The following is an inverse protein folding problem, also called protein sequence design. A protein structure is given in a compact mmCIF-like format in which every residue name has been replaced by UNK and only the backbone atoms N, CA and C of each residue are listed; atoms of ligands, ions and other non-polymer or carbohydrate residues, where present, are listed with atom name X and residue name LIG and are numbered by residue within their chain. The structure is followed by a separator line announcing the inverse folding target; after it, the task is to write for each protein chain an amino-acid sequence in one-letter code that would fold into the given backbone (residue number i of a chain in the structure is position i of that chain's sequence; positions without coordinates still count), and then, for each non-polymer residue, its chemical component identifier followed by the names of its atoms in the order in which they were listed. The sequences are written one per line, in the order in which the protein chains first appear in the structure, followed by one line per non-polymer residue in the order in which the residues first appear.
data_IF_127012672025
#
_entry.id   IF_127012672025
#
_cell.length_a   1.000
_cell.length_b   1.000
_cell.length_c   1.000
_cell.angle_alpha   90.00
_cell.angle_beta   90.00
_cell.angle_gamma   90.00
#
_symmetry.space_group_name_H-M   'P 1'
#
loop_
_entity.id
_entity.type
_entity.pdbx_description
1 polymer ?
#
# COMPACT_ATOMS: atom_id res chain seq x y z
N UNK A 1 -17.87 17.55 -2.33
CA UNK A 1 -16.68 16.92 -1.85
C UNK A 1 -15.91 17.19 -0.84
N UNK A 2 -15.45 16.03 0.59
CA UNK A 2 -14.56 16.82 1.31
C UNK A 2 -13.15 16.58 1.18
N UNK A 3 -11.79 16.98 1.53
CA UNK A 3 -11.10 16.39 1.77
C UNK A 3 -10.34 17.50 2.53
N UNK A 4 -9.41 16.08 3.48
CA UNK A 4 -9.12 16.59 4.73
C UNK A 4 -7.67 16.71 5.00
N UNK A 5 -6.92 18.13 4.94
CA UNK A 5 -5.59 18.03 5.26
C UNK A 5 -5.22 19.03 6.56
N UNK A 6 -4.30 18.21 7.49
CA UNK A 6 -3.55 18.80 8.75
C UNK A 6 -2.35 19.54 8.71
N UNK A 7 -2.54 20.83 8.93
CA UNK A 7 -0.70 21.04 8.94
C UNK A 7 -0.43 20.91 10.63
N UNK A 8 0.15 19.97 10.82
CA UNK A 8 0.26 19.49 12.62
C UNK A 8 1.56 20.56 12.98
N UNK A 9 2.29 20.88 12.02
CA UNK A 9 3.18 22.23 12.53
C UNK A 9 2.59 23.39 11.66
N UNK A 10 2.31 24.79 12.05
CA UNK A 10 1.80 25.81 11.06
C UNK A 10 2.82 26.17 10.09
N UNK A 11 4.35 25.21 10.18
CA UNK A 11 5.08 25.67 8.46
C UNK A 11 5.02 24.45 7.92
N UNK A 12 3.91 23.69 8.22
CA UNK A 12 4.28 22.59 7.19
C UNK A 12 2.93 22.18 7.01
N UNK A 13 2.41 21.88 6.15
CA UNK A 13 1.01 21.89 5.77
C UNK A 13 1.38 20.63 5.14
N UNK A 14 -0.01 19.52 5.15
CA UNK A 14 -0.26 18.30 3.96
C UNK A 14 -1.07 19.17 3.25
N UNK A 15 -1.13 17.74 1.77
CA UNK A 15 -2.19 17.80 0.86
C UNK A 15 -2.96 16.86 0.96
N UNK A 16 -4.15 17.06 0.62
CA UNK A 16 -5.48 15.98 0.55
C UNK A 16 -6.31 16.59 -0.92
N UNK A 17 -6.33 15.34 -1.52
CA UNK A 17 -7.15 15.39 -2.77
C UNK A 17 -7.73 14.46 -3.08
N UNK A 18 -9.25 14.77 -3.43
CA UNK A 18 -9.90 13.25 -3.44
C UNK A 18 -10.92 13.35 -2.38
N UNK A 19 -12.14 12.49 -2.90
CA UNK A 19 -13.30 12.69 -1.98
C UNK A 19 -13.14 12.38 -0.47
N UNK A 20 -13.04 12.33 0.48
CA UNK A 20 -12.88 11.59 2.12
C UNK A 20 -11.69 11.66 1.83
N UNK A 21 -10.37 12.00 1.12
CA UNK A 21 -8.98 11.88 1.39
C UNK A 21 -8.44 12.29 2.60
N UNK A 22 -7.66 11.70 2.86
CA UNK A 22 -7.26 12.66 4.53
C UNK A 22 -5.44 12.38 4.83
N UNK A 23 -5.15 13.63 4.73
CA UNK A 23 -3.99 13.63 5.18
C UNK A 23 -3.55 14.20 6.54
N UNK A 24 -3.32 13.15 7.45
CA UNK A 24 -3.40 13.84 8.62
C UNK A 24 -1.93 13.66 9.32
N UNK A 25 -1.08 13.71 9.10
CA UNK A 25 0.58 14.06 9.06
C UNK A 25 0.91 15.40 9.08
N UNK A 26 2.21 16.04 9.45
CA UNK A 26 2.49 17.45 9.39
C UNK A 26 3.02 17.68 7.68
N UNK A 27 3.74 16.44 7.15
CA UNK A 27 3.97 16.53 5.47
C UNK A 27 3.36 15.29 4.78
N UNK A 28 1.88 15.36 4.95
CA UNK A 28 1.43 14.11 4.29
C UNK A 28 0.97 14.47 3.20
N UNK A 29 0.80 13.84 2.12
CA UNK A 29 -0.24 13.92 0.68
C UNK A 29 -0.50 12.40 0.76
N UNK A 30 -2.18 12.75 0.65
CA UNK A 30 -2.97 11.67 0.35
C UNK A 30 -3.80 11.88 -1.04
N UNK A 31 -3.61 11.15 -2.17
CA UNK A 31 -4.26 11.93 -3.47
C UNK A 31 -5.14 10.62 -3.88
N UNK A 32 -6.56 10.62 -4.28
CA UNK A 32 -7.22 9.67 -4.49
C UNK A 32 -8.37 9.73 -3.26
N UNK A 33 -9.72 9.07 -4.23
CA UNK A 33 -11.34 9.26 -3.19
C UNK A 33 -10.69 8.14 -1.92
N UNK A 34 -11.11 8.49 -0.71
CA UNK A 34 -10.56 7.44 0.68
C UNK A 34 -9.35 6.93 0.62
N UNK A 35 -8.43 7.58 -0.29
CA UNK A 35 -6.89 8.16 0.12
C UNK A 35 -6.66 8.50 1.57
N UNK A 36 -5.84 7.52 2.80
CA UNK A 36 -5.53 8.00 3.53
C UNK A 36 -3.99 8.14 3.99
N UNK A 37 -3.75 9.25 4.60
CA UNK A 37 -2.12 8.89 5.42
C UNK A 37 -1.98 8.87 6.96
N UNK A 38 -1.46 8.52 8.10
CA UNK A 38 -1.38 8.87 9.26
C UNK A 38 -2.82 8.52 9.94
N UNK A 39 -3.64 6.83 9.47
CA UNK A 39 -5.10 7.14 10.13
C UNK A 39 -5.45 7.88 11.36
N UNK A 40 -6.80 7.79 11.23
CA UNK A 40 -7.13 9.05 12.06
C UNK A 40 -7.19 8.85 13.83
N UNK A 41 -6.56 9.71 14.34
CA UNK A 41 -5.98 9.06 15.55
C UNK A 41 -4.43 8.58 15.95
N UNK A 42 -3.99 8.43 14.80
CA UNK A 42 -2.21 8.85 14.78
C UNK A 42 -1.63 10.10 14.28
N UNK A 43 -0.39 10.34 14.98
CA UNK A 43 0.12 11.47 15.08
C UNK A 43 1.55 11.43 14.03
N UNK A 44 1.96 11.17 12.85
CA UNK A 44 3.07 11.06 12.62
C UNK A 44 3.24 12.39 11.56
N UNK A 45 4.33 12.09 11.04
CA UNK A 45 4.58 13.13 10.47
C UNK A 45 4.76 13.62 9.06
N UNK A 46 5.06 12.00 8.05
CA UNK A 46 5.44 12.18 7.08
C UNK A 46 4.49 10.57 6.15
N UNK A 47 4.00 10.84 5.24
CA UNK A 47 3.69 9.79 4.24
C UNK A 47 2.88 10.09 2.97
N UNK A 48 3.31 9.27 2.40
CA UNK A 48 2.24 9.02 1.09
C UNK A 48 1.56 8.29 0.66
N UNK A 49 0.39 8.76 0.72
CA UNK A 49 -1.11 7.47 -0.51
C UNK A 49 -1.51 8.09 -1.45
N UNK A 50 -1.22 7.17 -2.33
CA UNK A 50 -1.89 7.57 -3.92
C UNK A 50 -2.49 5.78 -4.68
N UNK A 51 -4.00 6.77 -4.44
CA UNK A 51 -4.86 5.68 -5.02
C UNK A 51 -6.36 5.67 -4.45
N UNK A 52 -7.03 5.95 -5.28
CA UNK A 52 -8.96 5.73 -4.85
C UNK A 52 -9.20 4.47 -4.42
N UNK A 53 -10.37 4.45 -3.87
CA UNK A 53 -11.45 3.25 -4.35
C UNK A 53 -12.65 3.99 -4.48
N UNK A 54 -13.78 3.26 -4.26
CA UNK A 54 -14.73 3.47 -4.45
C UNK A 54 -15.91 3.40 -3.01
N UNK A 55 -15.03 2.61 -2.07
CA UNK A 55 -15.76 2.14 -0.79
C UNK A 55 -14.76 2.95 0.43
N UNK A 56 -15.31 3.11 1.07
CA UNK A 56 -14.26 3.50 2.65
C UNK A 56 -12.96 2.14 2.70
N UNK A 57 -12.39 2.63 3.23
CA UNK A 57 -10.48 1.72 3.17
C UNK A 57 -10.28 0.98 1.64
N UNK A 58 -10.76 1.40 1.15
CA UNK A 58 -10.26 0.95 -0.61
C UNK A 58 -9.05 2.00 -1.23
N UNK A 59 -9.08 3.12 -0.68
CA UNK A 59 -8.03 4.21 -1.18
C UNK A 59 -6.95 3.45 -0.57
N UNK A 60 -5.78 4.12 -1.29
CA UNK A 60 -4.17 3.97 -1.02
C UNK A 60 -4.17 4.18 0.51
N UNK A 61 -3.62 3.52 1.59
CA UNK A 61 -3.39 3.80 3.34
C UNK A 61 -2.12 3.52 3.85
N UNK A 62 -1.15 4.62 4.18
CA UNK A 62 -0.20 4.96 5.11
C UNK A 62 -0.60 4.79 6.34
N UNK A 63 -0.04 3.69 7.29
CA UNK A 63 0.06 3.54 8.65
C UNK A 63 1.48 3.83 9.21
N UNK A 64 2.80 3.56 9.02
CA UNK A 64 3.71 3.58 9.04
C UNK A 64 4.39 5.09 8.68
N UNK A 65 4.60 5.80 9.97
CA UNK A 65 5.67 7.11 9.79
C UNK A 65 6.79 6.98 8.50
N UNK A 66 6.73 7.85 7.72
CA UNK A 66 7.54 8.14 6.28
C UNK A 66 7.57 7.10 5.49
N UNK A 67 6.21 6.16 5.51
CA UNK A 67 6.07 5.35 4.60
C UNK A 67 5.35 5.49 3.41
N UNK A 68 5.31 4.85 1.81
CA UNK A 68 4.87 4.93 0.58
C UNK A 68 3.64 3.96 0.53
N UNK A 69 2.39 4.46 0.37
CA UNK A 69 1.63 3.63 -0.29
C UNK A 69 0.83 4.26 -1.49
N UNK A 70 1.27 3.21 -2.65
CA UNK A 70 0.63 3.71 -4.24
C UNK A 70 -0.15 2.75 -4.51
N UNK A 71 -1.35 2.65 -5.00
CA UNK A 71 -2.67 2.26 -5.83
C UNK A 71 -4.11 1.76 -4.98
N UNK A 72 -4.94 1.70 -5.31
CA UNK A 72 -5.99 1.38 -4.49
C UNK A 72 -5.76 0.10 -3.46
N UNK A 73 -6.51 0.01 -2.50
CA UNK A 73 -6.18 -1.20 -1.46
C UNK A 73 -4.93 -1.69 -1.19
N UNK A 74 -4.10 -0.48 -1.21
CA UNK A 74 -2.90 -0.91 -0.43
C UNK A 74 -2.75 -0.09 0.38
N UNK A 75 -1.30 -1.13 1.67
CA UNK A 75 -1.41 -0.47 3.24
C UNK A 75 0.18 -0.48 3.55
N UNK A 76 0.44 0.55 3.17
CA UNK A 76 1.83 0.40 4.03
C UNK A 76 1.87 0.52 5.40
N UNK A 77 2.27 -0.67 5.87
CA UNK A 77 2.24 -0.58 7.64
C UNK A 77 3.36 -0.39 8.13
N UNK A 78 5.15 -0.72 7.14
CA UNK A 78 6.05 -0.44 8.74
C UNK A 78 6.23 1.01 8.64
N UNK A 79 6.82 1.60 9.21
CA UNK A 79 8.03 2.65 9.38
C UNK A 79 9.04 2.74 8.04
N UNK A 80 8.90 3.69 7.15
CA UNK A 80 9.81 4.06 6.06
C UNK A 80 9.84 2.61 5.00
N UNK A 81 8.29 2.31 4.93
CA UNK A 81 8.15 0.90 3.87
C UNK A 81 7.62 1.69 3.27
N UNK A 82 7.65 0.54 1.51
CA UNK A 82 7.23 1.40 0.68
C UNK A 82 6.10 0.12 -0.32
N UNK A 83 4.97 0.13 -0.55
CA UNK A 83 4.19 -0.59 -0.98
C UNK A 83 3.94 -0.20 -2.38
N UNK A 84 3.75 -0.72 -3.45
CA UNK A 84 3.05 -0.14 -4.65
C UNK A 84 2.47 -1.74 -5.20
N UNK A 85 0.84 -1.22 -5.57
CA UNK A 85 0.37 -1.84 -6.50
C UNK A 85 -1.10 -1.62 -6.04
N UNK A 86 -2.15 -3.13 -6.43
CA UNK A 86 -3.61 -2.54 -6.12
C UNK A 86 -4.19 -3.87 -6.01
N UNK A 87 -5.36 -4.38 -6.53
CA UNK A 87 -6.20 -4.94 -7.20
C UNK A 87 -5.33 -6.25 -7.75
N UNK A 88 -4.52 -5.62 -8.65
CA UNK A 88 -3.57 -6.61 -9.24
C UNK A 88 -2.41 -7.34 -8.30
N UNK A 89 -2.04 -6.86 -7.83
CA UNK A 89 -0.93 -7.23 -6.46
C UNK A 89 -1.01 -8.75 -5.68
N UNK A 90 -2.81 -8.15 -5.19
CA UNK A 90 -3.15 -9.62 -4.49
C UNK A 90 -3.92 -10.65 -5.71
N UNK A 91 -3.85 -10.62 -6.88
CA UNK A 91 -3.51 -11.23 -7.94
C UNK A 91 -2.73 -11.91 -8.10
N UNK A 92 -1.11 -11.26 -8.22
CA UNK A 92 -0.01 -12.26 -8.57
C UNK A 92 0.05 -13.74 -7.41
N UNK A 93 0.14 -13.46 -6.25
CA UNK A 93 -0.03 -14.97 -5.72
C UNK A 93 -0.81 -15.93 -6.18
N UNK A 94 -2.05 -15.81 -6.73
CA UNK A 94 -2.61 -16.76 -7.22
C UNK A 94 -2.26 -16.88 -8.58
N UNK A 95 -1.81 -16.11 -9.33
CA UNK A 95 -1.37 -16.72 -10.84
C UNK A 95 -0.69 -18.00 -11.20
N UNK A 96 -0.54 -18.23 -12.02
CA UNK A 96 0.38 -19.80 -12.43
C UNK A 96 1.23 -19.09 -13.10
N UNK A 97 2.67 -19.99 -12.64
CA UNK A 97 4.24 -19.19 -13.13
C UNK A 97 4.84 -20.64 -13.68
N UNK A 98 5.06 -20.62 -14.95
CA UNK A 98 6.54 -21.71 -14.99
C UNK A 98 7.44 -21.34 -14.17
N UNK A 99 8.07 -22.49 -13.19
CA UNK A 99 9.41 -22.26 -12.94
C UNK A 99 10.04 -23.94 -13.11
N UNK A 100 12.16 -23.92 -12.64
CA UNK A 100 12.45 -24.97 -12.41
C UNK A 100 12.53 -25.54 -11.00
N UNK A 101 12.19 -26.48 -11.00
CA UNK A 101 11.79 -27.47 -9.86
C UNK A 101 13.86 -27.62 -9.17
N UNK A 102 13.35 -27.39 -8.02
CA UNK A 102 14.97 -27.49 -7.53
C UNK A 102 15.29 -28.78 -6.75
N UNK A 103 14.76 -29.62 -6.67
CA UNK A 103 14.23 -30.86 -6.50
C UNK A 103 14.63 -31.76 -7.79
N UNK A 104 13.89 -31.47 -8.63
CA UNK A 104 14.09 -32.39 -9.72
C UNK A 104 14.77 -31.94 -11.15
N UNK A 105 14.85 -30.83 -10.71
CA UNK A 105 15.73 -29.61 -11.95
C UNK A 105 14.87 -29.54 -13.49
N UNK A 106 13.39 -30.04 -13.45
CA UNK A 106 12.44 -30.03 -14.60
C UNK A 106 11.91 -28.82 -14.38
N UNK A 107 10.67 -28.22 -15.28
CA UNK A 107 9.60 -27.22 -15.79
C UNK A 107 8.54 -27.93 -15.00
N UNK A 108 7.80 -26.59 -13.69
CA UNK A 108 7.02 -27.15 -12.84
C UNK A 108 5.63 -26.12 -13.20
N UNK A 109 4.99 -26.25 -12.61
CA UNK A 109 3.97 -25.31 -13.09
C UNK A 109 2.78 -25.38 -11.55
N UNK A 110 2.95 -24.04 -10.84
CA UNK A 110 2.36 -24.00 -9.79
C UNK A 110 1.96 -22.33 -9.85
N UNK A 111 1.16 -22.17 -8.14
CA UNK A 111 0.79 -20.44 -8.37
C UNK A 111 2.15 -19.59 -7.86
N UNK A 112 2.13 -18.82 -7.98
CA UNK A 112 3.57 -17.86 -7.91
C UNK A 112 3.57 -18.06 -6.18
N UNK A 113 2.62 -18.31 -5.27
CA UNK A 113 2.77 -18.13 -3.67
C UNK A 113 3.58 -19.48 -3.61
N UNK A 114 3.20 -20.63 -4.23
CA UNK A 114 4.16 -21.97 -4.31
C UNK A 114 4.76 -22.14 -4.93
N UNK A 115 5.22 -21.65 -6.02
CA UNK A 115 6.61 -21.48 -6.16
C UNK A 115 7.51 -20.51 -5.47
N UNK A 116 7.18 -19.57 -4.99
CA UNK A 116 8.13 -19.14 -4.48
C UNK A 116 8.79 -19.85 -3.17
N UNK A 117 7.34 -20.35 -2.17
CA UNK A 117 7.60 -21.33 -1.13
C UNK A 117 8.43 -22.43 -1.39
N UNK A 118 8.55 -23.04 -2.70
CA UNK A 118 9.19 -24.29 -2.84
C UNK A 118 10.95 -23.87 -3.23
N UNK A 119 11.01 -22.51 -3.70
CA UNK A 119 12.25 -22.00 -4.76
C UNK A 119 13.16 -21.33 -3.15
N UNK A 120 12.08 -21.03 -2.03
CA UNK A 120 13.20 -20.25 -1.33
C UNK A 120 12.82 -20.53 0.44
N UNK A 121 11.42 -21.42 0.61
CA UNK A 121 11.46 -21.74 2.06
C UNK A 121 10.25 -20.53 2.32
N UNK A 122 10.18 -19.45 1.50
CA UNK A 122 9.14 -18.06 2.17
C UNK A 122 7.89 -18.42 1.51
N UNK A 123 7.02 -17.97 2.38
CA UNK A 123 5.62 -17.72 2.33
C UNK A 123 5.02 -16.27 1.98
N UNK A 124 5.11 -15.53 0.28
CA UNK A 124 4.77 -14.43 -0.10
C UNK A 124 3.36 -14.33 0.24
N UNK A 125 2.83 -13.23 1.07
CA UNK A 125 1.49 -12.78 1.53
C UNK A 125 0.89 -11.61 0.62
#
# INVERSE_FOLDING_TARGET
QNAYSKGLYGNTPSVAVGKNSIANGGTAIAVGTYATVNEVGTSFSQGIAIGGGALPGQGATVIGDQAIAIGGNTKAFGHSSIVIGGDDADRMTSTRAVYTDITTGRPAVATVSDAVKALTGYEIK
#
